data_IF_932863196660
#
_entry.id   IF_932863196660
#
_cell.length_a   1.000
_cell.length_b   1.000
_cell.length_c   1.000
_cell.angle_alpha   90.00
_cell.angle_beta   90.00
_cell.angle_gamma   90.00
#
_symmetry.space_group_name_H-M   'P 1'
#
loop_
_entity.id
_entity.type
_entity.pdbx_description
1 polymer ?
#
# COMPACT_ATOMS: atom_id res chain seq x y z
N UNK A 1 0.80 -10.64 -60.74
CA UNK A 1 -0.37 -10.71 -59.34
C UNK A 1 0.29 -11.68 -58.90
N UNK A 2 1.01 -11.72 -57.75
CA UNK A 2 1.79 -12.87 -56.90
C UNK A 2 1.32 -12.31 -55.81
N UNK A 3 0.32 -13.37 -55.01
CA UNK A 3 0.13 -13.41 -53.87
C UNK A 3 0.60 -14.09 -52.85
N UNK A 4 1.03 -14.22 -52.00
CA UNK A 4 1.82 -15.24 -50.91
C UNK A 4 2.62 -14.18 -49.95
N UNK A 5 3.12 -14.01 -48.26
CA UNK A 5 2.31 -15.71 -47.86
C UNK A 5 1.91 -15.24 -46.11
N UNK A 6 0.65 -15.41 -45.58
CA UNK A 6 0.78 -15.03 -44.05
C UNK A 6 2.34 -15.95 -43.55
N UNK A 7 2.92 -14.69 -42.92
CA UNK A 7 4.02 -15.32 -41.92
C UNK A 7 2.96 -15.25 -40.21
N UNK A 8 2.94 -16.69 -39.76
CA UNK A 8 2.43 -17.03 -38.53
C UNK A 8 3.82 -16.71 -37.76
N UNK A 9 3.47 -15.53 -36.79
CA UNK A 9 4.49 -15.91 -35.69
C UNK A 9 3.54 -16.15 -34.26
N UNK A 10 5.04 -17.21 -33.93
CA UNK A 10 4.29 -18.20 -32.97
C UNK A 10 4.47 -17.56 -31.52
N UNK A 11 3.37 -17.85 -30.68
CA UNK A 11 2.97 -17.29 -29.30
C UNK A 11 4.41 -18.06 -28.34
N UNK A 12 5.56 -17.44 -27.98
CA UNK A 12 6.20 -17.80 -27.14
C UNK A 12 5.76 -17.44 -25.96
N UNK A 13 5.37 -19.03 -25.47
CA UNK A 13 5.44 -19.51 -24.03
C UNK A 13 6.65 -19.76 -23.59
N UNK A 14 6.35 -18.82 -22.00
CA UNK A 14 7.23 -19.72 -20.93
C UNK A 14 8.57 -19.17 -20.75
N UNK A 15 9.19 -18.71 -19.40
CA UNK A 15 8.86 -19.82 -18.31
C UNK A 15 8.24 -18.86 -17.13
N UNK A 16 7.24 -19.29 -16.45
CA UNK A 16 7.09 -19.68 -15.37
C UNK A 16 8.28 -19.55 -14.51
N UNK A 17 8.14 -18.29 -13.84
CA UNK A 17 9.72 -18.22 -12.69
C UNK A 17 8.49 -18.98 -11.56
N UNK A 18 8.86 -20.37 -11.62
CA UNK A 18 8.81 -20.85 -10.21
C UNK A 18 10.13 -20.38 -9.07
N UNK A 19 9.69 -19.68 -9.08
CA UNK A 19 10.47 -18.93 -7.97
C UNK A 19 9.89 -19.72 -6.80
N UNK A 20 10.90 -20.25 -6.23
CA UNK A 20 10.24 -21.10 -4.79
C UNK A 20 9.78 -19.38 -4.19
N UNK A 21 8.08 -20.31 -3.85
CA UNK A 21 7.76 -18.72 -2.75
C UNK A 21 8.16 -19.05 -1.37
N UNK A 22 8.87 -18.68 -0.90
CA UNK A 22 9.14 -18.34 0.32
C UNK A 22 8.21 -17.99 1.03
N UNK A 23 7.43 -18.45 1.63
CA UNK A 23 5.60 -17.84 1.86
C UNK A 23 5.98 -15.97 2.30
N UNK A 24 5.55 -15.38 1.44
CA UNK A 24 5.94 -14.25 2.08
C UNK A 24 5.12 -13.52 3.30
N UNK A 25 5.80 -13.67 4.80
CA UNK A 25 5.42 -13.74 5.69
C UNK A 25 3.82 -12.86 5.49
N UNK A 26 3.05 -13.41 6.25
CA UNK A 26 1.38 -12.93 5.53
C UNK A 26 1.91 -11.58 6.35
N UNK A 27 1.06 -10.94 5.45
CA UNK A 27 1.13 -9.04 6.33
C UNK A 27 0.34 -9.11 7.28
N UNK A 28 0.36 -8.77 8.88
CA UNK A 28 -0.27 -8.76 9.71
C UNK A 28 -0.52 -7.21 10.13
N UNK A 29 -1.86 -7.00 11.09
CA UNK A 29 -1.74 -6.03 12.09
C UNK A 29 -0.22 -5.78 12.74
N UNK A 30 0.29 -6.33 13.17
CA UNK A 30 1.47 -6.26 13.95
C UNK A 30 2.65 -5.09 13.27
N UNK A 31 2.54 -5.46 11.70
CA UNK A 31 3.04 -4.52 10.84
C UNK A 31 2.82 -3.27 10.71
N UNK A 32 1.36 -3.84 9.73
CA UNK A 32 0.36 -2.28 9.54
C UNK A 32 0.30 -1.25 10.38
N UNK A 33 0.06 -1.25 11.88
CA UNK A 33 0.13 -0.87 13.31
C UNK A 33 1.26 0.05 13.48
N UNK A 34 3.05 -0.46 12.87
CA UNK A 34 4.10 -0.07 13.26
C UNK A 34 4.00 1.71 12.30
N UNK A 35 3.16 1.44 10.89
CA UNK A 35 3.39 2.59 9.95
C UNK A 35 2.28 3.88 10.75
N UNK A 36 1.52 3.57 11.59
CA UNK A 36 0.95 5.03 11.89
C UNK A 36 2.21 5.27 13.15
N UNK A 37 2.52 6.71 13.33
CA UNK A 37 3.44 7.49 14.31
C UNK A 37 2.26 7.65 15.58
N UNK A 38 3.05 7.99 16.30
CA UNK A 38 1.86 8.18 18.23
C UNK A 38 1.09 9.82 17.54
N UNK A 39 2.03 10.58 16.44
CA UNK A 39 1.37 11.80 16.20
C UNK A 39 0.26 11.59 15.40
N UNK A 40 0.12 11.05 14.40
CA UNK A 40 -0.99 10.42 13.46
C UNK A 40 -2.10 9.51 14.30
N UNK A 41 -1.85 8.58 15.33
CA UNK A 41 -3.16 8.78 16.05
C UNK A 41 -3.61 9.59 17.26
N UNK A 42 -2.47 10.25 17.27
CA UNK A 42 -3.15 12.10 17.93
C UNK A 42 -4.10 12.59 17.34
N UNK A 43 -3.39 12.66 16.00
CA UNK A 43 -4.19 14.11 15.13
C UNK A 43 -5.67 12.91 14.51
N UNK A 44 -5.60 11.95 14.69
CA UNK A 44 -7.03 11.24 14.17
C UNK A 44 -8.31 10.25 15.17
N UNK A 45 -7.65 10.48 16.66
CA UNK A 45 -8.39 9.84 18.00
C UNK A 45 -9.98 10.63 17.45
N UNK A 46 -9.76 11.82 17.33
CA UNK A 46 -11.23 12.68 17.13
C UNK A 46 -12.22 11.94 15.93
N UNK A 47 -11.58 11.10 15.55
CA UNK A 47 -12.29 10.54 14.32
C UNK A 47 -12.52 9.03 14.24
N UNK A 48 -11.32 8.50 14.46
CA UNK A 48 -11.33 6.98 14.83
C UNK A 48 -9.72 6.92 15.27
N UNK A 49 -9.79 5.89 15.74
CA UNK A 49 -8.22 5.35 16.76
C UNK A 49 -7.62 4.67 15.53
N UNK A 50 -6.00 5.07 15.02
CA UNK A 50 -5.24 4.45 13.98
C UNK A 50 -4.32 3.51 14.97
N UNK A 51 -4.34 3.28 16.22
CA UNK A 51 -4.12 2.27 17.34
C UNK A 51 -4.77 1.18 17.39
N UNK A 52 -6.05 1.52 16.72
CA UNK A 52 -7.04 0.32 17.03
C UNK A 52 -7.53 -1.00 15.49
N UNK A 53 -7.23 -2.09 15.87
CA UNK A 53 -7.19 -2.70 14.10
C UNK A 53 -8.95 -2.64 14.07
N UNK A 54 -10.13 -2.75 14.40
CA UNK A 54 -11.15 -2.32 14.19
C UNK A 54 -11.42 -1.07 13.14
N UNK A 55 -11.31 0.03 13.84
CA UNK A 55 -11.60 0.83 13.60
C UNK A 55 -10.54 1.45 12.11
N UNK A 56 -9.57 0.87 12.27
CA UNK A 56 -8.53 0.44 10.89
C UNK A 56 -9.10 0.13 9.89
N UNK A 57 -9.58 -1.56 10.09
CA UNK A 57 -10.36 -2.14 9.50
C UNK A 57 -11.20 -1.37 8.49
N UNK A 58 -12.42 -0.53 9.46
CA UNK A 58 -13.75 -0.25 9.36
C UNK A 58 -13.17 0.99 8.37
N UNK A 59 -12.56 1.77 8.69
CA UNK A 59 -11.71 2.87 7.60
C UNK A 59 -10.85 3.18 6.45
N UNK A 60 -9.91 1.37 6.39
CA UNK A 60 -9.25 0.99 5.33
C UNK A 60 -9.30 1.49 4.26
N UNK A 61 -10.40 1.51 3.46
CA UNK A 61 -10.80 1.98 2.26
C UNK A 61 -10.05 3.53 2.23
N UNK A 62 -10.57 4.27 3.40
CA UNK A 62 -10.36 5.96 3.01
C UNK A 62 -9.16 6.33 3.30
N UNK A 63 -8.04 5.60 4.08
CA UNK A 63 -6.95 5.25 4.51
C UNK A 63 -6.10 5.28 3.62
N UNK A 64 -6.28 3.90 2.61
CA UNK A 64 -5.45 3.39 1.69
C UNK A 64 -5.48 4.37 0.54
N UNK A 65 -6.68 5.06 0.53
CA UNK A 65 -7.17 6.08 -0.74
C UNK A 65 -6.44 7.23 -0.51
N UNK A 66 -6.27 7.47 0.62
CA UNK A 66 -5.63 9.23 1.56
C UNK A 66 -3.68 9.06 1.50
N UNK A 67 -3.61 7.59 1.84
CA UNK A 67 -1.94 7.26 2.09
C UNK A 67 -1.44 7.41 0.45
N UNK A 68 -1.88 6.43 -0.17
CA UNK A 68 -2.09 6.70 -1.88
C UNK A 68 -1.85 7.77 -2.80
N UNK A 69 -2.42 8.68 -1.94
CA UNK A 69 -2.84 9.58 -2.62
C UNK A 69 -1.65 11.25 -2.03
N UNK A 70 -0.69 10.53 -1.22
CA UNK A 70 -0.13 11.47 -0.29
C UNK A 70 -1.14 12.13 0.36
N UNK A 71 -1.85 12.51 1.24
CA UNK A 71 -2.63 13.06 2.11
C UNK A 71 -2.48 12.75 3.07
N UNK A 72 -2.33 11.38 3.00
CA UNK A 72 -2.04 11.14 4.78
C UNK A 72 -0.37 10.80 4.90
N UNK A 73 0.57 10.78 5.95
CA UNK A 73 -0.11 11.81 6.95
C UNK A 73 0.01 12.59 7.04
N UNK A 74 -0.92 14.02 7.61
CA UNK A 74 -1.19 14.92 7.71
C UNK A 74 0.20 16.01 8.04
N UNK A 75 1.01 16.88 7.18
CA UNK A 75 2.26 17.52 7.16
C UNK A 75 1.79 18.70 7.82
N UNK A 76 2.48 19.13 8.73
CA UNK A 76 1.95 20.39 9.27
C UNK A 76 3.14 21.79 9.14
N UNK A 77 3.25 23.12 9.68
CA UNK A 77 4.08 23.80 9.22
C UNK A 77 5.33 23.66 9.59
N UNK A 78 6.66 23.95 9.47
CA UNK A 78 6.95 24.12 8.32
C UNK A 78 6.75 23.29 6.48
N UNK A 79 6.52 21.58 7.30
CA UNK A 79 6.46 21.05 6.05
C UNK A 79 4.97 20.80 5.37
N UNK A 80 5.51 20.34 4.38
CA UNK A 80 3.87 20.49 3.81
C UNK A 80 4.04 19.01 2.63
N UNK A 81 2.51 18.27 2.25
CA UNK A 81 3.05 17.55 1.33
C UNK A 81 3.78 17.24 0.09
N UNK A 82 4.54 18.26 -0.42
CA UNK A 82 5.69 17.94 -1.33
C UNK A 82 6.93 18.31 -0.80
N UNK A 83 6.92 18.66 0.35
CA UNK A 83 8.50 18.97 1.29
C UNK A 83 8.20 18.38 3.19
N UNK A 84 8.02 17.17 3.53
CA UNK A 84 7.41 16.41 4.34
C UNK A 84 8.19 16.64 5.03
N UNK A 85 7.49 16.44 6.58
CA UNK A 85 8.81 16.45 7.65
C UNK A 85 9.58 14.79 7.48
N UNK A 86 10.92 15.38 7.83
CA UNK A 86 11.92 14.13 7.81
C UNK A 86 11.71 13.07 8.70
N UNK A 87 11.06 13.60 9.92
CA UNK A 87 10.87 12.79 11.19
C UNK A 87 9.52 12.13 10.67
N UNK A 88 8.25 12.81 10.08
CA UNK A 88 6.99 12.16 9.89
C UNK A 88 6.68 12.35 8.36
N UNK A 89 7.32 11.19 7.72
CA UNK A 89 7.64 10.81 5.95
C UNK A 89 6.53 10.89 5.55
N UNK A 90 5.82 10.53 4.24
CA UNK A 90 4.25 10.39 3.92
C UNK A 90 5.22 8.90 3.20
N UNK A 91 3.89 7.85 3.82
CA UNK A 91 4.16 6.83 3.33
C UNK A 91 4.84 6.03 2.19
N UNK A 92 5.13 5.26 2.23
CA UNK A 92 6.40 5.06 0.77
C UNK A 92 5.21 3.83 0.05
N UNK A 93 5.41 3.72 -1.66
CA UNK A 93 4.75 2.76 -2.08
C UNK A 93 4.40 1.44 -1.67
N UNK A 94 5.97 0.70 -0.76
CA UNK A 94 5.69 -0.07 -0.33
C UNK A 94 4.59 -0.37 0.93
N UNK A 95 4.71 0.26 2.16
CA UNK A 95 3.81 0.48 2.96
C UNK A 95 2.19 0.44 2.22
N UNK A 96 2.18 1.19 1.00
CA UNK A 96 0.83 1.07 0.42
C UNK A 96 -0.05 -0.12 0.32
N UNK A 97 1.40 -0.90 -0.73
CA UNK A 97 1.21 -2.23 -1.00
C UNK A 97 1.15 -3.31 0.04
N UNK A 98 1.73 -3.09 1.28
CA UNK A 98 1.42 -3.76 1.89
C UNK A 98 0.10 -3.95 3.18
N UNK A 99 -0.56 -2.64 3.05
CA UNK A 99 -1.81 -1.95 3.14
C UNK A 99 -3.12 -2.74 2.95
N UNK A 100 -2.58 -2.31 0.92
CA UNK A 100 -3.37 -2.73 0.42
C UNK A 100 -3.97 -4.81 0.63
N UNK A 101 -2.33 -5.32 0.54
CA UNK A 101 -2.06 -7.19 0.24
C UNK A 101 -3.03 -7.00 2.18
N UNK A 102 -2.97 -6.09 3.15
CA UNK A 102 -3.99 -6.54 4.37
C UNK A 102 -5.09 -6.45 4.28
N UNK A 103 -5.60 -5.65 3.55
CA UNK A 103 -6.82 -5.50 3.30
C UNK A 103 -7.27 -6.84 2.26
N UNK A 104 -6.67 -7.00 1.33
CA UNK A 104 -7.43 -7.94 0.42
C UNK A 104 -7.29 -9.67 0.93
N UNK A 105 -6.49 -9.55 2.29
CA UNK A 105 -6.36 -10.73 2.84
C UNK A 105 -7.72 -10.48 3.83
N UNK A 106 -8.30 -9.82 4.01
CA UNK A 106 -9.12 -9.50 4.78
C UNK A 106 -9.25 -9.30 6.27
N UNK A 107 -8.24 -8.82 6.09
CA UNK A 107 -7.56 -7.83 7.67
C UNK A 107 -7.16 -8.87 8.49
N UNK A 108 -6.49 -9.89 8.55
CA UNK A 108 -5.48 -10.84 9.47
C UNK A 108 -5.15 -10.51 10.15
#
# INVERSE_FOLDING_TARGET
MASEQTQDIPSTETPAQEETQAEAPAITWDLIKTYFLPVDIKCMSKRFDLSDKDDVADNAAKIYLRTKNKQMPKQMPPWTQENPDPAHPLWTDQMCANFKAWMDAGFP
#
